data_IF_343600048004
#
_entry.id   IF_343600048004
#
_cell.length_a   1.000
_cell.length_b   1.000
_cell.length_c   1.000
_cell.angle_alpha   90.00
_cell.angle_beta   90.00
_cell.angle_gamma   90.00
#
_symmetry.space_group_name_H-M   'P 1'
#
loop_
_entity.id
_entity.type
_entity.pdbx_description
1 polymer ?
#
# COMPACT_ATOMS: atom_id res chain seq x y z
N UNK A 1 -8.24 -83.86 23.08
CA UNK A 1 -7.08 -82.76 22.03
C UNK A 1 -8.28 -81.52 21.93
N UNK A 2 -8.16 -79.91 22.23
CA UNK A 2 -8.36 -78.81 21.89
C UNK A 2 -7.68 -77.64 22.26
N UNK A 3 -6.92 -77.27 21.90
CA UNK A 3 -5.91 -76.17 22.16
C UNK A 3 -6.86 -74.78 21.47
N UNK A 4 -6.49 -74.27 23.00
CA UNK A 4 -7.59 -73.07 22.72
C UNK A 4 -6.33 -71.75 22.74
N UNK A 5 -6.54 -71.04 21.50
CA UNK A 5 -5.28 -70.35 21.28
C UNK A 5 -5.54 -68.85 21.11
N UNK A 6 -5.12 -68.19 21.97
CA UNK A 6 -5.32 -66.68 22.37
C UNK A 6 -5.21 -65.76 21.04
N UNK A 7 -5.97 -65.06 20.54
CA UNK A 7 -6.31 -63.76 19.61
C UNK A 7 -6.30 -62.41 20.63
N UNK A 8 -4.94 -61.50 20.23
CA UNK A 8 -4.83 -60.91 20.75
C UNK A 8 -4.97 -59.25 19.44
N UNK A 9 -6.78 -58.76 19.88
CA UNK A 9 -6.68 -57.80 19.18
C UNK A 9 -5.91 -56.48 19.36
N UNK A 10 -4.73 -56.28 18.60
CA UNK A 10 -4.32 -55.05 18.98
C UNK A 10 -4.91 -53.90 18.09
N UNK A 11 -6.00 -53.21 18.80
CA UNK A 11 -6.12 -51.85 18.21
C UNK A 11 -5.75 -50.98 17.93
N UNK A 12 -5.16 -50.56 16.45
CA UNK A 12 -4.38 -49.89 15.93
C UNK A 12 -5.39 -48.31 15.97
N UNK A 13 -5.07 -47.62 17.02
CA UNK A 13 -5.69 -46.04 16.96
C UNK A 13 -5.32 -45.11 16.08
N UNK A 14 -5.75 -45.14 14.65
CA UNK A 14 -5.48 -44.07 13.55
C UNK A 14 -5.46 -43.05 14.84
N UNK A 15 -4.57 -42.22 15.18
CA UNK A 15 -4.46 -40.23 15.29
C UNK A 15 -4.64 -39.66 14.45
N UNK A 16 -5.43 -39.42 13.96
CA UNK A 16 -5.75 -38.19 13.27
C UNK A 16 -4.99 -36.94 13.07
N UNK A 17 -4.17 -36.63 12.54
CA UNK A 17 -3.29 -35.49 12.74
C UNK A 17 -3.81 -34.34 12.82
N UNK A 18 -4.16 -33.69 14.45
CA UNK A 18 -4.91 -32.52 14.57
C UNK A 18 -3.89 -31.28 13.81
N UNK A 19 -5.21 -31.02 13.20
CA UNK A 19 -5.15 -29.70 12.70
C UNK A 19 -4.64 -28.76 13.67
N UNK A 20 -3.27 -28.63 14.23
CA UNK A 20 -2.50 -27.41 14.47
C UNK A 20 -3.00 -26.15 14.62
N UNK A 21 -3.98 -25.57 15.41
CA UNK A 21 -4.56 -24.48 14.65
C UNK A 21 -3.17 -23.65 14.62
N UNK A 22 -2.99 -22.58 14.12
CA UNK A 22 -2.00 -21.36 13.95
C UNK A 22 -2.41 -20.37 14.67
N UNK A 23 -1.20 -20.18 15.89
CA UNK A 23 -1.32 -19.00 16.68
C UNK A 23 -2.01 -17.79 16.12
N UNK A 24 -2.38 -16.84 16.49
CA UNK A 24 -3.03 -15.80 16.29
C UNK A 24 -1.77 -14.94 15.94
N UNK A 25 -1.73 -14.28 14.89
CA UNK A 25 -0.08 -13.66 14.49
C UNK A 25 -0.52 -12.35 15.63
N UNK A 26 0.85 -11.96 16.10
CA UNK A 26 0.90 -11.12 17.20
C UNK A 26 0.40 -9.62 17.16
N UNK A 27 0.41 -8.82 17.58
CA UNK A 27 0.46 -7.87 18.15
C UNK A 27 1.77 -6.71 17.34
N UNK A 28 2.41 -6.28 16.18
CA UNK A 28 3.06 -5.47 16.37
C UNK A 28 3.57 -4.59 17.21
N UNK A 29 2.51 -3.67 18.21
CA UNK A 29 3.09 -3.45 19.33
C UNK A 29 4.40 -4.08 20.35
N UNK A 30 4.13 -5.18 20.11
CA UNK A 30 5.07 -6.22 21.30
C UNK A 30 6.30 -6.13 20.32
N UNK A 31 6.23 -5.73 19.30
CA UNK A 31 7.64 -5.51 18.74
C UNK A 31 8.14 -3.62 18.58
N UNK A 32 9.60 -3.47 19.25
CA UNK A 32 10.12 -2.23 19.49
C UNK A 32 10.45 -1.91 18.11
N UNK A 33 9.80 -0.43 17.65
CA UNK A 33 9.77 0.02 16.77
C UNK A 33 11.30 0.41 16.42
N UNK A 34 12.06 0.31 14.85
CA UNK A 34 13.60 0.56 15.29
C UNK A 34 13.96 1.57 13.53
N UNK A 35 12.41 1.97 13.02
CA UNK A 35 12.32 3.08 12.54
C UNK A 35 11.49 4.34 13.02
N UNK A 36 11.75 5.32 12.70
CA UNK A 36 11.22 6.61 13.35
C UNK A 36 10.75 7.53 12.20
N UNK A 37 9.62 7.82 11.66
CA UNK A 37 9.08 9.02 11.06
C UNK A 37 9.70 9.90 11.42
N UNK A 38 10.01 11.16 10.62
CA UNK A 38 10.64 12.16 11.30
C UNK A 38 9.54 13.30 11.52
N UNK A 39 9.95 14.09 12.29
CA UNK A 39 8.33 15.34 12.39
C UNK A 39 8.16 16.13 11.21
N UNK A 40 6.69 16.41 11.07
CA UNK A 40 6.32 16.74 10.08
C UNK A 40 6.51 18.79 10.50
N UNK A 41 7.57 19.18 9.70
CA UNK A 41 7.79 20.57 9.43
C UNK A 41 6.59 21.47 8.40
N UNK A 42 6.70 22.59 8.50
CA UNK A 42 6.17 23.57 7.71
C UNK A 42 7.91 24.59 6.52
N UNK A 43 7.60 25.00 5.70
CA UNK A 43 8.75 26.09 4.72
C UNK A 43 9.87 25.37 4.57
N UNK A 44 10.20 24.22 4.87
CA UNK A 44 11.60 24.00 5.38
C UNK A 44 11.91 22.76 4.46
N UNK A 45 12.75 22.65 3.40
CA UNK A 45 13.01 21.45 2.12
C UNK A 45 14.14 21.10 2.05
N UNK A 46 15.16 19.59 2.94
CA UNK A 46 15.81 19.37 2.25
C UNK A 46 16.52 18.12 2.71
N UNK A 47 17.53 17.24 2.67
CA UNK A 47 17.40 16.35 2.95
C UNK A 47 17.66 15.51 4.39
N UNK A 48 16.21 14.53 4.37
CA UNK A 48 15.93 14.02 5.97
C UNK A 48 14.73 14.81 6.70
N UNK A 49 14.22 15.94 5.58
CA UNK A 49 13.06 16.61 6.09
C UNK A 49 12.09 16.21 5.56
N UNK A 50 10.87 16.13 6.40
CA UNK A 50 9.27 16.05 6.09
C UNK A 50 8.80 17.43 5.52
N UNK A 51 8.13 17.33 4.96
CA UNK A 51 7.62 18.69 4.92
C UNK A 51 6.54 18.80 4.20
N UNK A 52 5.28 19.91 4.98
CA UNK A 52 4.10 19.82 4.48
C UNK A 52 4.07 20.76 3.39
N UNK A 53 3.83 20.63 2.48
CA UNK A 53 3.81 21.29 0.86
C UNK A 53 2.02 21.67 1.06
N UNK A 54 1.85 23.11 0.71
CA UNK A 54 0.87 23.53 -0.19
C UNK A 54 0.66 23.77 -1.49
N UNK A 55 -0.19 23.29 -2.23
CA UNK A 55 0.45 23.43 -3.35
C UNK A 55 -0.40 25.20 -3.68
N UNK A 56 0.57 25.80 -4.54
CA UNK A 56 1.04 27.17 -5.13
C UNK A 56 -0.45 27.20 -5.98
N UNK A 57 -0.54 26.48 -7.12
CA UNK A 57 -1.19 26.03 -8.35
C UNK A 57 -2.31 26.07 -7.79
N UNK A 58 -3.23 25.50 -6.85
CA UNK A 58 -4.35 25.28 -6.46
C UNK A 58 -4.72 25.91 -4.86
N UNK A 59 -6.18 25.93 -5.00
CA UNK A 59 -6.90 26.74 -3.99
C UNK A 59 -6.20 26.44 -2.47
N UNK A 60 -6.18 27.66 -1.57
CA UNK A 60 -5.86 27.39 -0.35
C UNK A 60 -6.82 26.69 0.59
N UNK A 61 -6.02 25.30 1.09
CA UNK A 61 -6.15 24.53 1.75
C UNK A 61 -6.00 23.21 0.93
N UNK A 62 -5.09 22.82 -0.19
CA UNK A 62 -4.66 21.60 -0.61
C UNK A 62 -3.28 21.51 -0.36
N UNK A 63 -3.12 20.30 0.38
CA UNK A 63 -1.49 19.93 0.67
C UNK A 63 -1.08 18.89 0.75
N UNK A 64 -0.10 18.15 0.14
CA UNK A 64 0.75 16.82 0.44
C UNK A 64 2.02 16.96 1.25
N UNK A 65 2.62 15.68 1.51
CA UNK A 65 3.44 15.65 2.17
C UNK A 65 4.67 14.92 1.15
N UNK A 66 6.10 15.88 1.84
CA UNK A 66 7.16 15.31 1.21
C UNK A 66 8.04 15.14 1.81
N UNK A 67 8.76 14.18 1.39
CA UNK A 67 10.17 13.52 2.41
C UNK A 67 11.23 13.75 1.49
N UNK A 68 12.62 14.39 1.61
CA UNK A 68 13.75 13.78 0.84
C UNK A 68 14.29 12.98 1.73
N UNK A 69 15.27 12.15 1.12
CA UNK A 69 16.02 10.97 1.91
C UNK A 69 17.27 11.69 2.85
N UNK A 70 18.15 11.38 3.48
CA UNK A 70 18.85 11.22 4.18
C UNK A 70 20.43 12.28 3.09
N UNK A 71 20.33 11.38 2.28
CA UNK A 71 21.36 11.35 1.16
C UNK A 71 20.97 12.26 -0.23
N UNK A 72 19.94 12.85 -0.03
CA UNK A 72 19.29 13.33 -0.75
C UNK A 72 20.88 14.61 -1.34
N UNK A 73 20.88 14.71 -2.49
CA UNK A 73 21.79 15.72 -3.22
C UNK A 73 20.68 16.65 -4.03
N UNK A 74 21.40 17.65 -4.65
CA UNK A 74 20.43 18.54 -5.98
C UNK A 74 21.19 18.08 -7.36
N UNK A 75 20.14 18.21 -8.10
CA UNK A 75 20.74 17.34 -9.32
C UNK A 75 20.67 15.83 -9.77
N UNK A 76 20.35 15.09 -8.52
CA UNK A 76 20.69 13.71 -8.42
C UNK A 76 19.13 13.20 -8.82
N UNK A 77 19.31 11.82 -9.37
CA UNK A 77 18.23 10.76 -9.86
C UNK A 77 18.01 10.41 -8.54
N UNK A 78 16.58 9.87 -8.21
CA UNK A 78 16.27 9.11 -6.64
C UNK A 78 14.59 8.66 -7.53
N UNK A 79 14.16 7.18 -7.20
CA UNK A 79 13.54 6.47 -6.96
C UNK A 79 12.41 7.43 -6.23
N UNK A 80 10.81 7.38 -6.70
CA UNK A 80 9.82 7.86 -6.55
C UNK A 80 9.22 6.82 -5.29
N UNK A 81 8.38 7.51 -4.50
CA UNK A 81 7.49 6.23 -3.40
C UNK A 81 6.47 7.25 -3.51
N UNK A 82 5.60 6.79 -3.58
CA UNK A 82 3.79 7.81 -3.91
C UNK A 82 2.86 6.93 -2.89
N UNK A 83 2.52 7.51 -1.82
CA UNK A 83 1.86 6.61 -1.00
C UNK A 83 0.49 7.49 -0.57
N UNK A 84 -0.72 6.34 -0.80
CA UNK A 84 -1.91 6.89 -0.43
C UNK A 84 -2.51 6.21 1.09
N UNK A 85 -3.24 7.08 2.11
CA UNK A 85 -3.49 6.83 3.38
C UNK A 85 -4.76 6.24 3.45
N UNK A 86 -4.92 5.53 4.04
CA UNK A 86 -6.56 4.56 4.66
C UNK A 86 -7.61 5.90 4.94
N UNK A 87 -8.47 5.17 5.31
CA UNK A 87 -9.78 6.12 5.71
C UNK A 87 -9.53 6.13 6.99
N UNK A 88 -9.86 7.23 7.30
CA UNK A 88 -10.12 8.13 8.74
C UNK A 88 -10.96 9.15 9.21
N UNK A 89 -11.68 9.28 10.25
CA UNK A 89 -11.18 8.51 11.32
C UNK A 89 -11.45 7.22 11.35
N UNK A 90 -10.87 6.09 12.07
CA UNK A 90 -10.85 4.89 12.09
C UNK A 90 -10.50 4.35 13.25
N UNK A 91 -10.79 3.49 13.76
CA UNK A 91 -10.69 2.24 14.84
C UNK A 91 -11.01 1.38 15.14
N UNK A 92 -9.89 -0.02 15.80
CA UNK A 92 -11.12 -0.81 15.59
C UNK A 92 -10.71 -2.03 17.63
N UNK A 93 -11.32 -2.79 17.10
CA UNK A 93 -11.14 -3.63 18.34
C UNK A 93 -9.83 -4.35 19.13
N UNK A 94 -8.72 -3.97 17.91
CA UNK A 94 -7.33 -4.28 17.99
C UNK A 94 -6.78 -3.06 18.50
N UNK A 95 -7.31 -1.56 18.55
CA UNK A 95 -6.96 -0.57 18.82
C UNK A 95 -6.28 -0.25 17.88
N UNK A 96 -6.24 -0.66 16.69
CA UNK A 96 -5.35 0.11 15.35
C UNK A 96 -6.38 1.21 14.87
N UNK A 97 -5.71 2.05 13.64
CA UNK A 97 -6.09 3.38 14.19
C UNK A 97 -5.64 3.71 13.00
N UNK A 98 -6.83 4.61 12.28
CA UNK A 98 -6.27 5.70 11.21
C UNK A 98 -6.97 6.98 11.11
N UNK A 99 -6.16 7.75 10.93
CA UNK A 99 -6.71 9.72 10.80
C UNK A 99 -6.97 10.21 9.33
N UNK A 100 -6.66 8.74 8.17
CA UNK A 100 -6.92 9.30 7.09
C UNK A 100 -6.42 10.61 6.50
N UNK A 101 -5.49 11.43 7.59
CA UNK A 101 -4.65 12.32 7.17
C UNK A 101 -3.22 11.85 6.36
N UNK A 102 -2.69 13.09 5.41
CA UNK A 102 -1.63 12.47 4.23
C UNK A 102 -0.33 12.37 5.31
N UNK A 103 -0.50 13.06 6.45
CA UNK A 103 1.04 12.94 7.28
C UNK A 103 0.87 11.48 8.07
N UNK A 104 -0.26 11.09 8.11
CA UNK A 104 -0.54 9.88 8.91
C UNK A 104 0.14 8.36 8.08
N UNK A 105 0.73 8.77 6.63
CA UNK A 105 1.06 7.42 6.09
C UNK A 105 2.59 7.19 6.35
N UNK A 106 3.17 5.56 6.45
CA UNK A 106 4.01 5.34 6.88
C UNK A 106 4.83 4.41 6.07
N UNK A 107 4.25 3.84 4.89
CA UNK A 107 4.71 2.76 3.95
C UNK A 107 6.36 3.38 3.21
N UNK A 108 5.62 3.97 2.94
CA UNK A 108 6.95 5.14 1.88
C UNK A 108 8.34 4.59 2.91
N UNK A 109 7.97 5.64 4.07
CA UNK A 109 9.32 5.66 4.74
C UNK A 109 9.63 4.50 5.85
N UNK A 110 9.09 3.38 5.78
CA UNK A 110 9.02 1.89 6.25
C UNK A 110 10.55 0.99 4.90
N UNK A 111 9.76 1.03 4.07
CA UNK A 111 10.48 0.53 2.62
C UNK A 111 11.38 1.22 2.26
N UNK A 112 11.78 2.65 2.45
CA UNK A 112 12.90 3.20 2.01
C UNK A 112 14.24 3.30 2.73
N UNK A 113 13.86 3.20 4.15
CA UNK A 113 14.25 3.54 5.42
C UNK A 113 14.43 5.04 5.89
N UNK A 114 14.13 5.58 5.21
CA UNK A 114 14.70 6.99 5.01
C UNK A 114 15.39 7.46 4.14
N UNK A 115 16.23 6.59 2.82
CA UNK A 115 17.65 6.90 2.61
C UNK A 115 17.15 6.65 0.90
N UNK A 116 18.09 7.40 0.32
CA UNK A 116 17.63 7.06 -1.33
C UNK A 116 16.28 6.85 -2.36
N UNK A 117 15.25 7.49 -1.36
CA UNK A 117 13.81 7.72 -1.84
C UNK A 117 13.15 8.67 -1.99
N UNK A 118 12.76 9.72 -2.74
CA UNK A 118 11.81 10.28 -2.40
C UNK A 118 10.38 10.14 -1.92
N UNK A 119 10.05 10.48 -0.86
CA UNK A 119 8.48 9.74 -0.31
C UNK A 119 7.55 10.82 -0.43
N UNK A 120 6.58 10.75 -1.14
CA UNK A 120 5.93 11.56 -1.42
C UNK A 120 4.18 11.29 -1.01
N UNK A 121 3.50 11.48 0.15
CA UNK A 121 2.24 11.22 0.41
C UNK A 121 1.23 12.12 -0.37
N UNK A 122 0.12 11.85 -1.35
CA UNK A 122 -0.70 12.52 -1.61
C UNK A 122 -2.42 12.67 -0.67
N UNK A 123 -2.84 13.80 -0.43
CA UNK A 123 -3.99 13.92 -0.39
C UNK A 123 -4.95 13.18 -1.58
N UNK A 124 -6.02 13.14 -0.86
CA UNK A 124 -7.22 12.52 -1.63
C UNK A 124 -8.40 13.89 -1.38
N UNK A 125 -8.96 14.45 -2.34
CA UNK A 125 -9.72 15.60 -2.70
C UNK A 125 -10.85 15.30 -2.44
N UNK A 126 -12.10 16.27 -2.58
CA UNK A 126 -13.26 16.66 -2.31
C UNK A 126 -13.59 16.64 -4.12
N UNK A 127 -14.94 16.65 -4.50
CA UNK A 127 -15.40 16.68 -5.88
C UNK A 127 -14.94 18.15 -6.08
N UNK A 128 -15.10 19.11 -5.65
CA UNK A 128 -14.48 20.87 -6.25
C UNK A 128 -13.36 20.83 -6.28
N UNK A 129 -12.27 19.92 -5.77
CA UNK A 129 -10.87 19.52 -5.48
C UNK A 129 -10.47 21.39 -4.77
N UNK A 130 -10.40 21.21 -3.65
CA UNK A 130 -10.20 22.38 -3.10
C UNK A 130 -10.31 22.12 -1.36
N UNK A 131 -10.10 21.20 -1.24
CA UNK A 131 -9.49 20.74 -0.06
C UNK A 131 -9.06 18.78 0.26
N UNK A 132 -8.33 18.57 1.22
CA UNK A 132 -7.74 17.05 1.79
C UNK A 132 -9.28 16.73 2.21
N UNK A 133 -9.51 15.30 2.11
CA UNK A 133 -10.83 15.01 2.54
C UNK A 133 -9.81 13.20 3.08
N UNK A 134 -10.62 12.70 4.02
CA UNK A 134 -10.06 11.92 5.25
C UNK A 134 -10.47 10.40 4.68
N UNK A 135 -11.96 10.43 4.21
CA UNK A 135 -12.63 9.34 3.94
C UNK A 135 -13.18 9.11 2.16
N UNK A 136 -12.55 8.36 1.67
CA UNK A 136 -12.82 8.23 0.12
C UNK A 136 -11.97 9.35 -0.16
N UNK A 137 -12.96 9.59 -1.92
CA UNK A 137 -11.94 10.38 -2.43
C UNK A 137 -13.67 11.35 -3.23
N UNK A 138 -13.69 12.33 -3.41
CA UNK A 138 -14.85 13.20 -3.97
C UNK A 138 -16.06 13.35 -2.81
N UNK A 139 -16.86 13.93 -3.00
CA UNK A 139 -18.21 13.89 -2.11
C UNK A 139 -19.49 12.85 -2.25
N UNK A 140 -20.06 12.30 -1.40
CA UNK A 140 -21.30 11.74 -1.44
C UNK A 140 -22.53 12.89 -2.24
N UNK A 141 -23.19 12.11 -2.74
CA UNK A 141 -23.31 10.49 -3.60
C UNK A 141 -22.14 10.01 -4.74
N UNK A 142 -21.53 11.30 -5.31
CA UNK A 142 -20.85 10.84 -6.40
C UNK A 142 -19.32 10.36 -6.55
N UNK A 143 -19.04 10.64 -5.50
CA UNK A 143 -17.38 10.77 -4.91
C UNK A 143 -16.42 10.36 -6.33
N UNK A 144 -16.22 11.61 -6.88
CA UNK A 144 -15.73 12.46 -8.16
C UNK A 144 -14.54 11.92 -7.64
N UNK A 145 -13.51 11.47 -8.34
CA UNK A 145 -12.16 10.82 -8.23
C UNK A 145 -11.50 11.95 -9.02
N UNK A 146 -11.90 12.51 -9.97
CA UNK A 146 -11.21 13.60 -11.09
C UNK A 146 -10.17 14.57 -10.29
N UNK A 147 -10.54 14.90 -9.16
CA UNK A 147 -9.69 15.95 -8.56
C UNK A 147 -8.63 15.69 -8.02
N UNK A 148 -8.33 14.19 -7.43
CA UNK A 148 -7.53 13.64 -6.99
C UNK A 148 -6.94 12.84 -7.94
N UNK A 149 -7.06 12.14 -9.04
CA UNK A 149 -6.44 11.92 -10.19
C UNK A 149 -5.71 13.37 -10.93
N UNK A 150 -5.91 14.04 -11.16
CA UNK A 150 -5.26 15.39 -11.90
C UNK A 150 -4.14 15.57 -10.56
N UNK A 151 -4.49 16.16 -9.08
CA UNK A 151 -3.77 16.61 -7.75
C UNK A 151 -2.37 15.47 -8.62
N UNK A 152 -3.03 14.66 -8.46
CA UNK A 152 -1.54 13.28 -8.84
C UNK A 152 -0.67 13.42 -9.85
N UNK A 153 -1.16 13.30 -11.12
CA UNK A 153 -0.26 13.56 -11.97
C UNK A 153 0.07 14.90 -12.12
N UNK A 154 -0.37 16.20 -11.79
CA UNK A 154 0.31 17.09 -11.57
C UNK A 154 1.08 17.01 -11.15
N UNK A 155 0.67 16.81 -9.41
CA UNK A 155 2.26 16.60 -8.42
C UNK A 155 3.46 15.81 -8.25
N UNK A 156 3.02 14.66 -8.99
CA UNK A 156 4.11 13.94 -9.05
C UNK A 156 4.96 14.51 -9.95
N UNK A 157 4.67 14.86 -11.20
CA UNK A 157 5.39 15.32 -12.27
C UNK A 157 6.35 16.83 -11.97
N UNK A 158 5.62 17.15 -10.79
CA UNK A 158 6.41 18.47 -10.42
C UNK A 158 7.64 18.09 -9.55
N UNK A 159 7.30 17.04 -8.38
CA UNK A 159 8.06 16.43 -7.43
C UNK A 159 9.21 15.93 -8.44
N UNK A 160 9.09 15.13 -9.33
CA UNK A 160 9.88 14.93 -9.93
C UNK A 160 11.18 15.74 -10.50
N UNK A 161 10.52 16.71 -11.49
CA UNK A 161 11.19 17.71 -11.66
C UNK A 161 12.16 18.42 -10.57
N UNK A 162 11.55 19.33 -9.89
CA UNK A 162 11.89 19.89 -8.82
C UNK A 162 12.67 19.12 -8.04
N UNK A 163 12.45 17.65 -7.74
CA UNK A 163 13.29 17.70 -6.45
C UNK A 163 14.28 15.91 -6.93
N UNK A 164 14.37 16.21 -8.33
CA UNK A 164 15.49 15.13 -8.80
C UNK A 164 14.36 13.21 -8.92
N UNK A 165 13.25 13.11 -8.80
CA UNK A 165 12.75 11.91 -8.63
C UNK A 165 12.85 11.55 -10.65
N UNK A 166 12.70 10.21 -10.31
CA UNK A 166 12.88 9.76 -11.67
C UNK A 166 11.75 8.94 -12.22
N UNK A 167 11.26 9.73 -13.17
CA UNK A 167 10.00 8.81 -13.42
C UNK A 167 9.77 7.72 -14.35
N UNK A 168 10.94 7.29 -14.43
CA UNK A 168 10.74 5.39 -14.97
C UNK A 168 10.94 4.47 -13.56
N UNK A 169 11.05 5.56 -12.70
CA UNK A 169 11.59 4.72 -11.16
C UNK A 169 10.25 4.73 -10.17
N UNK A 170 8.99 4.96 -10.38
CA UNK A 170 7.89 5.87 -9.31
C UNK A 170 7.27 3.93 -9.14
N UNK A 171 6.95 4.08 -7.57
CA UNK A 171 6.39 2.97 -6.93
C UNK A 171 4.89 3.55 -6.06
N UNK A 172 3.94 3.12 -6.33
CA UNK A 172 3.10 3.77 -5.76
C UNK A 172 2.33 2.80 -4.85
N UNK A 173 2.32 2.87 -3.23
CA UNK A 173 1.93 1.97 -2.68
C UNK A 173 0.50 3.16 -1.57
N UNK A 174 -0.30 2.09 -0.72
CA UNK A 174 -0.97 2.59 -0.19
C UNK A 174 -1.56 1.59 0.58
N UNK A 175 -1.99 2.14 1.98
CA UNK A 175 -2.53 1.25 3.37
C UNK A 175 -4.20 1.67 3.35
N UNK A 176 -5.01 0.09 2.95
CA UNK A 176 -6.79 0.15 3.56
C UNK A 176 -7.12 0.74 2.43
N UNK A 177 -7.86 2.37 2.54
CA UNK A 177 -8.53 2.94 0.97
C UNK A 177 -7.13 2.92 0.69
N UNK A 178 -5.87 3.43 0.78
CA UNK A 178 -4.67 3.92 -0.01
C UNK A 178 -4.44 2.36 -1.08
N UNK A 179 -4.19 1.16 -0.70
CA UNK A 179 -4.41 -0.15 -1.38
C UNK A 179 -5.75 -0.09 -2.20
N UNK A 180 -6.73 0.28 -2.19
CA UNK A 180 -7.73 0.29 -2.87
C UNK A 180 -7.05 1.60 -4.16
N UNK A 181 -7.08 2.64 -3.84
CA UNK A 181 -6.62 3.81 -4.62
C UNK A 181 -5.20 2.96 -5.49
N UNK A 182 -4.26 2.39 -4.97
CA UNK A 182 -3.28 1.53 -6.48
C UNK A 182 -3.56 1.08 -7.63
N UNK A 183 -5.08 0.82 -7.56
CA UNK A 183 -5.51 0.51 -8.10
C UNK A 183 -7.00 0.94 -8.98
N UNK A 184 -7.28 1.68 -7.96
CA UNK A 184 -8.67 2.54 -8.73
C UNK A 184 -8.51 4.07 -9.18
N UNK A 185 -7.53 4.62 -8.33
CA UNK A 185 -7.08 6.23 -8.84
C UNK A 185 -5.65 5.94 -10.03
N UNK A 186 -4.69 5.14 -9.51
CA UNK A 186 -3.30 4.80 -9.85
C UNK A 186 -3.86 3.78 -11.37
N UNK A 187 -4.60 3.49 -11.57
CA UNK A 187 -4.76 2.70 -12.60
C UNK A 187 -5.98 3.48 -13.44
N UNK A 188 -6.60 4.27 -13.19
CA UNK A 188 -7.55 5.37 -13.85
C UNK A 188 -8.10 5.46 -15.03
N UNK A 189 -7.07 5.84 -16.10
CA UNK A 189 -6.80 5.85 -17.33
C UNK A 189 -5.30 5.83 -17.44
N UNK A 190 -5.53 6.10 -19.10
CA UNK A 190 -4.05 6.38 -19.43
C UNK A 190 -2.83 6.68 -19.46
N UNK A 191 -3.29 7.92 -18.79
CA UNK A 191 -2.07 8.90 -18.47
C UNK A 191 -1.56 8.81 -17.26
N UNK A 192 -2.80 8.69 -15.90
CA UNK A 192 -2.19 8.24 -14.69
C UNK A 192 -1.38 7.07 -14.58
N UNK A 193 -2.07 6.06 -15.50
CA UNK A 193 -1.60 4.51 -15.18
C UNK A 193 -0.22 4.57 -15.89
N UNK A 194 0.31 5.30 -16.55
CA UNK A 194 2.15 5.34 -17.30
C UNK A 194 3.18 5.44 -16.06
N UNK A 195 2.66 6.33 -15.49
CA UNK A 195 3.54 6.90 -14.08
C UNK A 195 4.25 5.74 -13.11
N UNK A 196 3.62 4.72 -13.28
CA UNK A 196 4.08 3.78 -12.50
C UNK A 196 5.20 2.76 -12.71
N UNK A 197 6.13 2.53 -11.86
CA UNK A 197 7.03 0.95 -12.16
C UNK A 197 6.43 -0.24 -11.23
N UNK A 198 5.61 -0.03 -10.42
CA UNK A 198 4.97 -0.63 -9.80
C UNK A 198 4.36 -0.56 -8.42
N UNK A 199 3.66 -1.27 -7.75
CA UNK A 199 2.42 -1.38 -6.34
C UNK A 199 2.88 -1.92 -5.39
N UNK A 200 2.45 -0.94 -4.58
CA UNK A 200 2.22 -1.92 -3.52
C UNK A 200 1.38 -1.99 -2.26
N UNK A 201 0.26 -2.31 -3.07
CA UNK A 201 -1.23 -2.18 -1.77
C UNK A 201 -1.19 -3.37 -0.70
N UNK A 202 -1.50 -2.48 0.33
CA UNK A 202 -1.40 -2.91 1.89
C UNK A 202 -3.41 -3.20 2.45
N UNK A 203 -3.58 -3.98 2.80
CA UNK A 203 -4.92 -4.66 3.52
C UNK A 203 -6.14 -4.84 2.60
N UNK A 204 -5.90 -3.70 1.20
CA UNK A 204 -7.46 -4.27 0.72
C UNK A 204 -7.51 -3.96 -0.88
N UNK A 205 -8.13 -4.66 -1.38
CA UNK A 205 -7.65 -4.86 -3.21
C UNK A 205 -8.85 -4.11 -4.19
N UNK A 206 -8.65 -3.11 -4.71
CA UNK A 206 -9.63 -2.83 -6.05
C UNK A 206 -10.40 -3.55 -6.85
N UNK A 207 -11.88 -3.77 -6.20
CA UNK A 207 -13.09 -5.19 -7.30
C UNK A 207 -13.21 -6.40 -6.01
N UNK A 208 -12.17 -6.47 -5.30
CA UNK A 208 -12.13 -7.98 -4.68
C UNK A 208 -13.85 -7.51 -3.80
N UNK A 209 -14.45 -6.59 -3.02
CA UNK A 209 -15.41 -6.37 -2.92
C UNK A 209 -16.21 -4.84 -3.48
N UNK A 210 -17.44 -4.52 -3.71
CA UNK A 210 -17.98 -3.12 -3.89
C UNK A 210 -18.04 -2.62 -2.61
N UNK A 211 -18.09 -1.30 -3.21
CA UNK A 211 -17.82 -0.09 -2.15
C UNK A 211 -18.77 0.99 -2.26
N UNK A 212 -19.11 1.94 -1.55
CA UNK A 212 -19.79 2.83 -1.73
C UNK A 212 -19.67 3.85 -2.89
N UNK A 213 -18.74 4.27 -3.39
CA UNK A 213 -18.17 4.47 -4.55
C UNK A 213 -18.72 3.91 -5.71
N UNK A 214 -19.12 4.96 -7.36
CA UNK A 214 -19.00 4.23 -8.67
C UNK A 214 -17.83 3.78 -9.28
N UNK A 215 -18.27 2.35 -9.70
CA UNK A 215 -17.17 2.32 -10.87
C UNK A 215 -16.33 1.00 -9.38
N UNK A 216 -17.00 0.70 -8.12
CA UNK A 216 -16.33 -0.02 -6.98
C UNK A 216 -16.54 -1.55 -7.81
N UNK A 217 -17.35 -1.69 -8.28
CA UNK A 217 -17.68 -3.36 -8.98
C UNK A 217 -16.76 -3.86 -9.74
N UNK A 218 -16.96 -5.34 -9.99
CA UNK A 218 -16.00 -5.97 -10.56
C UNK A 218 -15.46 -5.96 -11.42
N UNK A 219 -16.46 -5.43 -12.32
CA UNK A 219 -16.44 -5.09 -13.92
C UNK A 219 -15.73 -3.88 -14.58
N UNK A 220 -15.42 -2.88 -13.59
CA UNK A 220 -15.18 -1.86 -13.21
C UNK A 220 -13.53 -1.78 -13.09
N UNK A 221 -13.63 -2.73 -12.10
CA UNK A 221 -12.32 -2.62 -11.35
C UNK A 221 -11.30 -3.72 -12.76
N UNK A 222 -11.93 -4.43 -13.11
CA UNK A 222 -11.08 -5.32 -14.11
C UNK A 222 -10.82 -4.41 -15.33
N UNK A 223 -11.28 -3.73 -15.87
CA UNK A 223 -11.16 -2.86 -16.86
C UNK A 223 -10.11 -1.85 -16.48
N UNK A 224 -9.88 -1.29 -14.98
CA UNK A 224 -9.20 -0.74 -14.56
C UNK A 224 -7.48 -1.53 -14.52
N UNK A 225 -7.42 -2.72 -13.80
CA UNK A 225 -6.51 -4.21 -13.36
C UNK A 225 -5.92 -4.05 -14.62
N UNK A 226 -6.67 -3.82 -16.07
CA UNK A 226 -5.23 -4.53 -17.00
C UNK A 226 -4.48 -3.50 -17.60
N UNK A 227 -4.96 -2.27 -17.41
CA UNK A 227 -4.28 -1.06 -17.86
C UNK A 227 -2.57 -1.19 -16.45
N UNK A 228 -2.44 -2.51 -16.07
CA UNK A 228 -1.12 -3.08 -15.42
C UNK A 228 -0.03 -3.71 -16.14
N UNK A 229 -0.89 -3.76 -17.69
CA UNK A 229 -0.18 -3.89 -18.41
C UNK A 229 1.29 -5.15 -18.10
N UNK A 230 1.93 -5.85 -17.67
CA UNK A 230 2.47 -6.71 -16.81
C UNK A 230 3.20 -5.91 -15.74
N UNK A 231 3.18 -5.11 -15.19
CA UNK A 231 3.91 -4.60 -13.69
C UNK A 231 3.43 -5.09 -12.91
N UNK A 232 4.61 -5.40 -11.83
CA UNK A 232 5.03 -5.89 -10.74
C UNK A 232 4.02 -5.22 -9.48
N UNK A 233 3.10 -6.41 -9.11
CA UNK A 233 2.63 -5.41 -7.57
C UNK A 233 3.38 -6.61 -6.44
N UNK A 234 3.33 -5.75 -5.17
CA UNK A 234 3.38 -6.72 -3.88
C UNK A 234 2.51 -6.02 -3.37
N UNK A 235 1.96 -7.45 -3.35
CA UNK A 235 0.33 -7.09 -2.16
C UNK A 235 0.90 -7.49 -0.98
N UNK A 236 0.31 -6.68 -0.08
CA UNK A 236 0.60 -7.16 1.19
C UNK A 236 -0.91 -7.53 2.54
N UNK A 237 -1.16 -8.22 3.02
CA UNK A 237 -2.21 -8.37 3.67
C UNK A 237 -1.74 -8.66 5.20
N UNK A 238 -3.20 -8.08 6.49
CA UNK A 238 -2.95 -8.76 7.92
C UNK A 238 -2.98 -10.26 7.63
N UNK A 239 -3.45 -11.21 6.84
CA UNK A 239 -3.61 -12.20 7.03
C UNK A 239 -3.59 -13.44 5.65
N UNK A 240 -3.44 -14.41 5.68
CA UNK A 240 -3.10 -15.52 4.14
C UNK A 240 -4.78 -15.38 3.91
N UNK A 241 -5.87 -15.29 4.94
CA UNK A 241 -6.97 -15.54 3.83
C UNK A 241 -7.77 -14.07 2.98
N UNK A 242 -6.87 -12.91 3.72
CA UNK A 242 -7.15 -11.82 2.95
C UNK A 242 -6.66 -11.96 1.24
N UNK A 243 -4.94 -12.57 1.50
CA UNK A 243 -4.27 -12.88 0.37
C UNK A 243 -5.01 -14.27 -0.30
N UNK A 244 -5.47 -14.94 -0.02
CA UNK A 244 -6.49 -15.96 -0.56
C UNK A 244 -7.40 -15.48 -1.69
N UNK A 245 -7.84 -14.30 -0.53
CA UNK A 245 -9.37 -13.77 -1.91
C UNK A 245 -8.51 -12.84 -2.60
N UNK A 246 -7.97 -11.99 -2.31
CA UNK A 246 -7.43 -11.34 -3.78
C UNK A 246 -6.44 -12.16 -4.83
N UNK A 247 -6.31 -13.20 -4.63
CA UNK A 247 -5.78 -14.42 -5.26
C UNK A 247 -6.83 -15.18 -6.21
N UNK A 248 -7.52 -14.98 -5.48
CA UNK A 248 -8.86 -16.23 -6.42
C UNK A 248 -9.65 -14.81 -7.18
N UNK A 249 -9.74 -13.72 -6.63
CA UNK A 249 -10.08 -11.89 -7.82
C UNK A 249 -9.38 -12.24 -8.85
N UNK A 250 -7.99 -12.00 -8.64
CA UNK A 250 -6.90 -11.53 -9.88
C UNK A 250 -7.09 -12.88 -10.66
N UNK A 251 -7.06 -13.94 -10.43
CA UNK A 251 -7.15 -15.34 -11.50
C UNK A 251 -8.52 -15.01 -12.11
N UNK A 252 -9.50 -15.08 -11.55
CA UNK A 252 -10.34 -14.76 -11.93
C UNK A 252 -10.82 -13.31 -13.35
N UNK A 253 -9.80 -12.63 -13.05
CA UNK A 253 -10.06 -11.32 -14.00
C UNK A 253 -9.12 -11.14 -15.53
N UNK A 254 -8.30 -12.58 -15.57
CA UNK A 254 -7.49 -12.32 -16.49
C UNK A 254 -6.18 -11.61 -16.18
N UNK A 255 -6.21 -11.16 -14.53
CA UNK A 255 -5.16 -10.37 -14.55
C UNK A 255 -3.40 -10.70 -15.13
N UNK A 256 -3.23 -9.14 -15.99
CA UNK A 256 -2.20 -9.27 -16.50
C UNK A 256 -1.01 -8.86 -15.87
N UNK A 257 -0.25 -8.92 -14.78
CA UNK A 257 -0.02 -8.26 -13.70
C UNK A 257 1.17 -9.14 -13.25
N UNK A 258 2.56 -8.98 -12.35
CA UNK A 258 3.61 -10.03 -11.81
C UNK A 258 2.86 -9.86 -10.28
N UNK A 259 2.45 -10.59 -10.07
CA UNK A 259 2.02 -10.40 -8.35
C UNK A 259 2.77 -11.28 -7.71
N UNK A 260 3.12 -10.61 -6.60
CA UNK A 260 3.78 -11.38 -5.33
C UNK A 260 2.92 -10.96 -4.12
N UNK A 261 2.77 -11.85 -3.19
CA UNK A 261 2.11 -11.76 -1.95
C UNK A 261 2.60 -12.30 -0.93
N UNK A 262 2.20 -11.25 -0.03
CA UNK A 262 2.81 -11.55 1.50
C UNK A 262 2.19 -11.12 2.60
N UNK A 263 2.37 -11.65 3.94
CA UNK A 263 1.09 -11.59 4.84
C UNK A 263 2.62 -10.83 5.53
N UNK A 264 2.38 -9.20 6.47
CA UNK A 264 3.06 -8.75 7.55
C UNK A 264 3.20 -9.69 8.79
N UNK A 265 2.46 -10.43 9.00
CA UNK A 265 2.93 -11.31 10.06
C UNK A 265 2.21 -10.95 11.53
N UNK A 266 1.87 -9.90 11.15
CA UNK A 266 0.65 -9.14 12.55
C UNK A 266 -0.79 -9.27 12.03
N UNK A 267 -0.98 -9.65 13.12
CA UNK A 267 -2.96 -9.65 13.12
C UNK A 267 -3.44 -7.71 12.78
N UNK A 268 -2.91 -6.75 13.07
CA UNK A 268 -3.42 -5.19 12.67
C UNK A 268 -3.39 -4.65 11.68
N UNK A 269 -4.96 -4.11 11.59
CA UNK A 269 -5.07 -3.54 10.44
C UNK A 269 -4.48 -2.23 10.17
N UNK A 270 -3.14 -1.67 10.39
CA UNK A 270 -2.10 -0.45 10.45
C UNK A 270 -1.07 -0.54 9.81
N UNK A 271 -0.49 0.44 8.75
CA UNK A 271 0.46 0.81 8.58
C UNK A 271 1.96 0.49 8.88
N UNK A 272 1.81 1.01 10.56
CA UNK A 272 2.93 1.14 11.26
C UNK A 272 3.97 -0.18 11.57
N UNK A 273 3.11 -1.05 11.59
CA UNK A 273 4.11 -2.59 11.06
C UNK A 273 5.37 -2.02 10.47
N UNK A 274 5.45 -1.42 9.72
CA UNK A 274 6.48 -1.69 8.55
C UNK A 274 7.23 -0.18 9.34
N UNK A 275 7.43 0.02 10.57
CA UNK A 275 8.28 0.89 11.31
C UNK A 275 9.39 -0.16 12.46
N UNK A 276 8.89 -1.09 12.01
CA UNK A 276 9.29 -2.57 13.15
C UNK A 276 10.18 -3.41 12.20
N UNK A 277 11.32 -4.29 12.76
CA UNK A 277 11.97 -5.32 12.14
C UNK A 277 11.11 -6.50 11.69
N UNK A 278 10.57 -7.13 10.90
CA UNK A 278 10.08 -8.31 10.13
C UNK A 278 10.81 -8.92 9.10
N UNK A 279 10.23 -10.16 9.17
CA UNK A 279 10.72 -10.95 7.78
C UNK A 279 10.11 -9.96 6.46
N UNK A 280 8.66 -9.91 6.46
CA UNK A 280 7.97 -9.59 5.77
C UNK A 280 8.36 -7.67 5.03
N UNK A 281 8.74 -7.03 6.30
CA UNK A 281 9.68 -5.78 5.82
C UNK A 281 11.24 -5.83 4.85
N UNK A 282 11.83 -7.00 5.58
CA UNK A 282 13.05 -6.91 4.58
C UNK A 282 12.98 -7.68 3.05
N UNK A 283 11.59 -8.69 3.04
CA UNK A 283 11.24 -8.79 1.83
C UNK A 283 10.61 -8.01 0.78
N UNK A 284 10.12 -7.13 1.56
CA UNK A 284 9.20 -6.03 0.44
C UNK A 284 11.04 -4.87 0.22
N UNK A 285 11.51 -4.45 1.03
CA UNK A 285 12.89 -3.70 0.48
C UNK A 285 13.65 -4.22 -0.78
N UNK A 286 13.78 -5.68 -0.29
CA UNK A 286 14.39 -6.25 -1.30
C UNK A 286 13.56 -6.70 -2.75
N UNK A 287 12.29 -6.83 -2.97
CA UNK A 287 11.37 -6.60 -3.92
C UNK A 287 11.79 -4.91 -4.50
N UNK A 288 10.75 -4.45 -3.51
CA UNK A 288 11.23 -2.84 -4.27
C UNK A 288 12.68 -2.21 -4.86
N UNK A 289 13.65 -2.66 -4.02
CA UNK A 289 15.18 -2.40 -4.46
C UNK A 289 15.42 -3.35 -6.27
N UNK A 290 14.94 -4.70 -5.88
CA UNK A 290 14.61 -5.09 -7.44
C UNK A 290 14.05 -4.49 -8.50
N UNK A 291 13.14 -3.72 -8.11
CA UNK A 291 11.78 -3.37 -9.66
C UNK A 291 12.71 -1.64 -9.58
N UNK A 292 13.21 -0.99 -8.69
CA UNK A 292 13.56 0.13 -9.10
C UNK A 292 15.16 0.37 -10.12
N UNK A 293 15.51 -0.50 -9.31
CA UNK A 293 17.19 -1.22 -10.24
C UNK A 293 17.13 -1.66 -11.38
N UNK A 294 15.82 -2.38 -12.16
CA UNK A 294 16.05 -2.88 -13.29
C UNK A 294 15.83 -1.36 -14.27
N UNK A 295 17.10 -1.18 -15.00
CA UNK A 295 17.02 -0.30 -16.28
C UNK A 295 15.69 -0.11 -17.28
N UNK A 296 14.67 1.02 -17.65
CA UNK A 296 13.72 0.57 -17.82
C UNK A 296 14.39 1.11 -19.43
N UNK A 297 14.71 0.28 -20.58
CA UNK A 297 15.14 0.72 -21.86
C UNK A 297 13.96 1.62 -22.56
#
# INVERSE_FOLDING_TARGET
MFKLGILFLTTLCYLSPGVLSRAADPDFRSIKADLKVPPLVEENIGPGIRTKIRSTEYQNGIYHVLYLPKDWKPHKKYPVIVEYAGNGPYHDRNGDISTGLVEGSKLGYGLSGGEGYIWLCLPYLNSKGTENVRKWWGDTPNYDPIPTVEYCKHTVKSVCHKFGGDQKRIILCGFSRGAIACNFIGLYDDEISKLWAGFIPYSHYDGVRKWVYPGSDKVSAIKRMSRLAGRPQLILSESFKSNQLTKKYIKSSEGNGQFTFMETGFRNHNDEWILRPSHTRKSARAWLEKIVSVPKH
#
